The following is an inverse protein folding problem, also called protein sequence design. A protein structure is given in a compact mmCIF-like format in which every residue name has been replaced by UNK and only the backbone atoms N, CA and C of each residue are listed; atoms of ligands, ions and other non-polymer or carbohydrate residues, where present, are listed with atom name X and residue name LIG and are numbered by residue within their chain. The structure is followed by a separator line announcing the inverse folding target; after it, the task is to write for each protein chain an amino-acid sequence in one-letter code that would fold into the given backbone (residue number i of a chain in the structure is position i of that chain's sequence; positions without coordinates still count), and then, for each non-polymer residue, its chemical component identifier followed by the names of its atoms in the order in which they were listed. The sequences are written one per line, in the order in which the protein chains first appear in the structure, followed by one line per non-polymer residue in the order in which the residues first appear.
data_IF_919777821928
#
_entry.id   IF_919777821928
#
_cell.length_a   1.000
_cell.length_b   1.000
_cell.length_c   1.000
_cell.angle_alpha   90.00
_cell.angle_beta   90.00
_cell.angle_gamma   90.00
#
_symmetry.space_group_name_H-M   'P 1'
#
loop_
_entity.id
_entity.type
_entity.pdbx_description
1 polymer ?
#
# COMPACT_ATOMS: atom_id res chain seq x y z
N UNK A 1 -8.39 24.82 2.19
CA UNK A 1 -8.69 23.23 2.95
C UNK A 1 -6.88 22.53 2.22
N UNK A 2 -6.61 21.93 3.29
CA UNK A 2 -5.50 21.11 2.82
C UNK A 2 -5.33 20.41 1.79
N UNK A 3 -5.28 20.20 0.88
CA UNK A 3 -5.49 19.00 -0.03
C UNK A 3 -5.02 17.72 0.17
N UNK A 4 -3.63 17.40 0.56
CA UNK A 4 -3.36 16.50 1.34
C UNK A 4 -4.02 15.48 2.02
N UNK A 5 -4.69 16.31 3.33
CA UNK A 5 -5.83 15.64 3.91
C UNK A 5 -7.10 15.36 3.32
N UNK A 6 -7.22 16.17 1.99
CA UNK A 6 -8.57 16.06 1.78
C UNK A 6 -8.51 14.52 1.24
N UNK A 7 -7.11 14.49 0.03
CA UNK A 7 -6.91 13.03 -0.73
C UNK A 7 -6.93 11.64 0.42
N UNK A 8 -6.31 11.98 1.59
CA UNK A 8 -5.88 11.42 2.76
C UNK A 8 -7.69 10.89 3.01
N UNK A 9 -8.08 11.45 3.15
CA UNK A 9 -9.76 11.07 3.85
C UNK A 9 -10.72 10.29 2.63
N UNK A 10 -10.61 10.45 1.30
CA UNK A 10 -11.02 9.80 -0.17
C UNK A 10 -10.54 8.69 -0.28
N UNK A 11 -9.17 8.57 0.10
CA UNK A 11 -8.64 7.66 -0.92
C UNK A 11 -9.44 6.00 -1.21
N UNK A 12 -9.45 5.79 0.66
CA UNK A 12 -10.17 3.99 0.61
C UNK A 12 -11.98 4.51 0.26
N UNK A 13 -12.46 5.54 0.08
CA UNK A 13 -13.94 5.98 -0.23
C UNK A 13 -14.52 4.33 -0.55
N UNK A 14 -14.07 4.24 -2.12
CA UNK A 14 -14.44 2.98 -2.64
C UNK A 14 -14.53 2.16 -1.99
N UNK A 15 -13.90 1.35 -1.06
CA UNK A 15 -13.89 0.54 0.06
C UNK A 15 -14.69 0.27 0.89
N UNK A 16 -15.65 1.30 1.26
CA UNK A 16 -16.81 1.76 1.96
C UNK A 16 -18.24 0.66 1.09
N UNK A 17 -18.20 0.24 -0.32
CA UNK A 17 -18.62 -0.92 -1.32
C UNK A 17 -18.19 -2.29 -1.61
N UNK A 18 -17.01 -2.05 -1.87
CA UNK A 18 -16.44 -2.76 -2.46
C UNK A 18 -15.70 -4.02 -1.18
N UNK A 19 -15.56 -3.75 0.00
CA UNK A 19 -14.57 -3.94 1.02
C UNK A 19 -13.28 -3.80 0.90
N UNK A 20 -12.60 -3.75 2.02
CA UNK A 20 -10.64 -4.02 2.02
C UNK A 20 -10.59 -5.34 1.48
N UNK A 21 -9.81 -5.28 0.25
CA UNK A 21 -9.62 -6.58 -0.34
C UNK A 21 -7.78 -6.39 0.26
N UNK A 22 -7.47 -7.28 0.90
CA UNK A 22 -6.44 -7.41 1.73
C UNK A 22 -5.47 -8.34 0.47
N UNK A 23 -4.23 -8.28 0.10
CA UNK A 23 -3.47 -8.87 -0.62
C UNK A 23 -3.34 -10.02 -0.33
N UNK A 24 -3.93 -10.68 1.15
CA UNK A 24 -3.94 -11.99 1.73
C UNK A 24 -4.60 -12.77 1.41
N UNK A 25 -6.13 -11.91 1.18
CA UNK A 25 -7.22 -12.55 0.88
C UNK A 25 -7.63 -12.94 -0.72
N UNK A 26 -7.11 -12.09 -1.58
CA UNK A 26 -6.79 -12.48 -3.00
C UNK A 26 -6.02 -13.67 -3.32
N UNK A 27 -4.97 -13.87 -2.58
CA UNK A 27 -4.01 -15.33 -2.61
C UNK A 27 -4.38 -16.21 -1.88
N UNK A 28 -4.53 -16.02 -0.64
CA UNK A 28 -5.47 -17.56 -0.40
C UNK A 28 -6.98 -18.22 -0.89
N UNK A 29 -7.79 -16.97 -1.51
CA UNK A 29 -9.15 -17.16 -2.02
C UNK A 29 -8.64 -17.56 -3.54
N UNK A 30 -7.64 -17.69 -4.06
CA UNK A 30 -7.30 -17.69 -5.75
C UNK A 30 -8.59 -16.71 -6.50
N UNK A 31 -8.96 -15.49 -6.00
CA UNK A 31 -9.66 -14.69 -6.38
C UNK A 31 -9.28 -13.45 -7.02
N UNK A 32 -8.66 -13.38 -8.20
CA UNK A 32 -7.96 -12.10 -8.47
C UNK A 32 -9.46 -11.27 -9.38
N UNK A 33 -9.99 -10.34 -8.30
CA UNK A 33 -11.13 -9.12 -8.84
C UNK A 33 -10.06 -8.56 -9.07
N UNK A 34 -10.68 -7.64 -10.46
CA UNK A 34 -10.34 -6.24 -10.92
C UNK A 34 -10.71 -5.22 -9.78
N UNK A 35 -9.97 -5.12 -8.56
CA UNK A 35 -10.00 -3.88 -7.47
C UNK A 35 -9.97 -2.54 -8.64
N UNK A 36 -9.34 -2.25 -9.16
CA UNK A 36 -9.06 -0.81 -9.69
C UNK A 36 -10.77 -0.60 -10.78
N UNK A 37 -11.39 -1.81 -11.54
CA UNK A 37 -12.33 -2.08 -11.72
C UNK A 37 -13.73 -1.26 -10.88
N UNK A 38 -13.61 -2.55 -9.98
CA UNK A 38 -15.13 -2.52 -9.35
C UNK A 38 -14.83 -1.24 -8.49
N UNK A 39 -13.80 -0.40 -7.52
CA UNK A 39 -13.90 0.54 -7.00
C UNK A 39 -14.34 2.20 -7.75
N UNK A 40 -13.70 1.97 -8.98
CA UNK A 40 -14.26 3.16 -10.33
C UNK A 40 -16.18 2.78 -9.92
N UNK A 41 -16.55 1.52 -10.26
CA UNK A 41 -17.85 1.36 -10.49
C UNK A 41 -18.56 1.92 -8.77
N UNK A 42 -17.92 1.18 -7.61
CA UNK A 42 -17.85 1.52 -6.73
C UNK A 42 -18.59 3.45 -6.42
N UNK A 43 -17.57 4.11 -6.99
CA UNK A 43 -16.88 5.59 -6.39
C UNK A 43 -18.17 6.23 -7.58
N UNK A 44 -18.09 5.61 -9.14
CA UNK A 44 -19.29 6.47 -9.62
C UNK A 44 -21.00 6.19 -8.61
N UNK A 45 -21.48 5.44 -8.74
CA UNK A 45 -22.03 4.66 -7.85
C UNK A 45 -22.21 5.92 -6.31
N UNK A 46 -21.59 5.76 -5.78
CA UNK A 46 -21.31 6.69 -4.46
C UNK A 46 -21.41 8.39 -4.47
N UNK A 47 -21.16 8.55 -5.70
CA UNK A 47 -20.84 10.17 -6.43
C UNK A 47 -21.96 10.27 -7.31
N UNK A 48 -22.80 10.07 -7.72
CA UNK A 48 -23.93 9.91 -8.93
C UNK A 48 -24.95 10.98 -8.23
N UNK A 49 -25.52 10.91 -7.15
CA UNK A 49 -26.61 11.70 -6.52
C UNK A 49 -26.02 12.62 -5.52
N UNK A 50 -24.31 13.00 -5.58
CA UNK A 50 -24.47 14.28 -4.28
C UNK A 50 -23.67 15.37 -5.66
N UNK A 51 -24.52 16.22 -4.77
CA UNK A 51 -24.49 17.40 -5.72
C UNK A 51 -22.46 18.07 -5.99
N UNK A 52 -21.70 17.87 -5.01
CA UNK A 52 -20.33 17.81 -5.16
C UNK A 52 -19.65 16.35 -5.42
N UNK A 53 -20.28 15.42 -5.85
CA UNK A 53 -20.00 14.08 -6.42
C UNK A 53 -18.95 14.08 -7.54
N UNK A 54 -19.04 14.96 -8.67
CA UNK A 54 -17.61 14.92 -9.05
C UNK A 54 -16.43 15.45 -8.91
N UNK A 55 -16.22 16.38 -8.03
CA UNK A 55 -15.36 16.56 -6.88
C UNK A 55 -14.63 15.62 -5.91
N UNK A 56 -15.91 14.55 -5.69
CA UNK A 56 -15.30 13.47 -4.43
C UNK A 56 -14.55 12.64 -5.88
N UNK A 57 -15.06 12.06 -7.12
CA UNK A 57 -14.67 11.35 -7.48
C UNK A 57 -13.03 11.41 -8.17
N UNK A 58 -13.10 13.51 -8.63
CA UNK A 58 -11.90 13.39 -9.33
C UNK A 58 -10.66 13.22 -8.34
N UNK A 59 -11.29 14.01 -6.61
CA UNK A 59 -9.97 13.38 -6.09
C UNK A 59 -9.19 12.27 -5.52
N UNK A 60 -10.71 10.84 -5.71
CA UNK A 60 -10.31 9.60 -5.93
C UNK A 60 -9.27 9.23 -7.06
N UNK A 61 -9.72 9.61 -8.47
CA UNK A 61 -8.76 9.45 -9.14
C UNK A 61 -7.27 10.15 -9.17
N UNK A 62 -7.40 11.34 -8.74
CA UNK A 62 -5.85 11.90 -8.19
C UNK A 62 -5.32 11.45 -7.97
N UNK A 63 -6.10 10.47 -6.39
CA UNK A 63 -5.14 9.80 -6.02
C UNK A 63 -4.91 8.56 -6.31
N UNK A 64 -6.08 7.60 -7.45
CA UNK A 64 -5.47 6.69 -7.92
C UNK A 64 -4.27 7.08 -8.92
N UNK A 65 -4.37 7.63 -10.04
CA UNK A 65 -3.24 7.77 -11.13
C UNK A 65 -2.42 8.63 -10.17
N UNK A 66 -1.90 8.96 -8.99
CA UNK A 66 -0.81 9.44 -8.19
C UNK A 66 0.12 10.61 -8.80
N UNK A 67 -1.64 11.43 -9.52
CA UNK A 67 -0.77 12.72 -10.47
C UNK A 67 0.10 14.13 -9.87
N UNK A 68 -0.31 13.82 -8.19
CA UNK A 68 0.37 15.02 -7.67
C UNK A 68 1.20 14.76 -6.71
N UNK A 69 1.94 15.31 -6.13
CA UNK A 69 3.06 15.36 -5.34
C UNK A 69 2.05 15.04 -3.55
N UNK A 70 0.97 15.54 -3.58
CA UNK A 70 0.15 15.25 -2.79
C UNK A 70 -0.24 14.26 -2.68
N UNK A 71 -1.05 13.48 -3.77
CA UNK A 71 -1.55 11.92 -4.17
C UNK A 71 -0.22 11.05 -3.62
N UNK A 72 1.32 11.56 -4.08
CA UNK A 72 2.03 10.63 -3.83
C UNK A 72 2.76 10.33 -2.50
N UNK A 73 2.37 11.79 -1.88
CA UNK A 73 2.99 11.90 -0.39
C UNK A 73 1.50 11.22 0.22
N UNK A 74 0.36 11.37 -0.05
CA UNK A 74 -1.12 9.72 0.81
C UNK A 74 -0.66 8.90 0.92
N UNK A 75 -0.27 8.43 -0.67
CA UNK A 75 0.13 7.26 -0.57
C UNK A 75 1.22 6.01 -0.34
N UNK A 76 2.10 7.15 -0.24
CA UNK A 76 3.87 6.87 0.95
C UNK A 76 3.06 6.83 2.65
N UNK A 77 2.23 7.57 2.71
CA UNK A 77 1.83 7.24 4.05
C UNK A 77 1.05 6.41 4.29
N UNK A 78 -0.25 6.02 3.55
CA UNK A 78 -0.95 4.90 3.63
C UNK A 78 -0.47 2.99 3.80
N UNK A 79 1.02 3.40 2.87
CA UNK A 79 1.64 2.12 2.91
C UNK A 79 2.35 2.21 4.18
N UNK A 80 3.14 3.08 4.58
CA UNK A 80 3.57 3.45 5.97
C UNK A 80 3.34 2.55 7.11
N UNK A 81 2.10 3.59 6.76
CA UNK A 81 1.02 2.74 8.16
C UNK A 81 0.74 1.70 8.25
N UNK A 82 0.55 0.75 7.09
CA UNK A 82 0.37 -0.99 7.37
C UNK A 82 1.65 -1.62 8.01
N UNK A 83 2.79 -1.16 7.30
CA UNK A 83 3.89 -1.70 7.99
C UNK A 83 4.18 -1.19 9.25
N UNK A 84 3.93 0.01 10.00
CA UNK A 84 3.34 0.80 11.20
C UNK A 84 2.94 -0.55 11.87
N UNK A 85 1.91 -0.75 11.75
CA UNK A 85 1.10 -1.41 12.34
C UNK A 85 1.65 -3.13 12.32
N UNK A 86 2.36 -3.81 11.18
CA UNK A 86 2.95 -4.74 11.54
C UNK A 86 4.17 -4.70 12.28
N UNK A 87 4.51 -3.68 12.41
CA UNK A 87 5.80 -3.54 13.22
C UNK A 87 5.34 -3.87 14.65
N UNK A 88 4.15 -2.82 15.16
CA UNK A 88 3.66 -2.62 16.78
C UNK A 88 3.26 -4.44 16.99
N UNK A 89 2.87 -4.66 16.37
CA UNK A 89 1.77 -6.04 16.65
C UNK A 89 2.78 -7.35 16.40
N UNK A 90 3.52 -7.83 15.22
CA UNK A 90 4.75 -8.64 15.13
C UNK A 90 4.25 -9.15 13.80
N UNK A 91 5.04 -9.43 13.14
CA UNK A 91 4.99 -10.27 11.62
C UNK A 91 3.90 -11.30 11.73
N UNK A 92 4.36 -12.58 12.66
CA UNK A 92 3.42 -13.70 12.83
C UNK A 92 2.00 -13.64 13.38
N UNK A 93 1.74 -12.36 13.69
CA UNK A 93 -0.06 -11.67 13.79
C UNK A 93 -0.94 -11.71 12.79
N UNK A 94 -0.24 -11.29 11.51
CA UNK A 94 -0.82 -10.49 10.54
C UNK A 94 -0.24 -11.01 9.74
N UNK A 95 0.36 -11.79 9.08
CA UNK A 95 1.52 -12.42 7.84
C UNK A 95 1.97 -13.98 8.68
N UNK A 96 1.21 -14.66 7.51
CA UNK A 96 1.57 -16.10 7.33
C UNK A 96 2.22 -16.40 7.06
N UNK A 97 3.58 -17.69 7.57
CA UNK A 97 4.66 -17.84 6.95
C UNK A 97 5.35 -18.35 5.84
N UNK A 98 4.26 -18.37 5.04
CA UNK A 98 4.80 -18.73 3.10
C UNK A 98 4.69 -17.19 3.13
N UNK A 99 4.11 -15.98 3.24
CA UNK A 99 4.37 -14.80 2.63
C UNK A 99 5.36 -13.74 3.26
N UNK A 100 5.82 -13.82 4.11
CA UNK A 100 6.96 -13.37 5.10
C UNK A 100 8.06 -13.01 4.37
N UNK A 101 8.29 -13.62 3.44
CA UNK A 101 9.05 -13.09 2.29
C UNK A 101 8.93 -11.98 1.19
N UNK A 102 7.51 -11.90 1.22
CA UNK A 102 7.32 -10.75 -0.34
C UNK A 102 6.65 -9.60 0.41
N UNK A 103 6.25 -10.10 1.54
CA UNK A 103 5.89 -8.49 2.65
C UNK A 103 7.39 -7.81 2.99
N UNK A 104 8.62 -8.51 3.27
CA UNK A 104 9.66 -7.77 3.82
C UNK A 104 10.24 -7.20 2.64
N UNK A 105 9.97 -8.16 1.53
CA UNK A 105 10.44 -7.16 0.23
C UNK A 105 9.47 -6.02 -0.41
N UNK A 106 8.44 -6.09 -0.05
CA UNK A 106 6.98 -4.88 -0.03
C UNK A 106 7.32 -3.84 1.07
N UNK A 107 7.90 -3.89 2.15
CA UNK A 107 8.24 -3.02 2.66
C UNK A 107 9.50 -2.39 2.30
N UNK A 108 10.58 -2.92 2.29
CA UNK A 108 12.02 -2.08 1.56
C UNK A 108 11.63 -1.00 0.55
N UNK A 109 10.69 -1.98 -0.62
CA UNK A 109 10.09 -0.92 -1.69
C UNK A 109 9.25 -0.19 -1.45
N UNK A 110 7.91 0.25 -0.86
CA UNK A 110 7.35 1.02 -0.01
C UNK A 110 8.18 2.19 0.21
N UNK A 111 9.18 1.80 1.30
CA UNK A 111 9.82 2.77 2.07
C UNK A 111 11.33 3.33 1.08
N UNK A 112 11.86 3.02 0.09
CA UNK A 112 12.52 3.32 -0.08
C UNK A 112 11.99 4.43 -1.92
N UNK A 113 10.64 3.82 -2.39
CA UNK A 113 9.79 4.85 -3.00
C UNK A 113 9.62 6.06 -2.48
N UNK A 114 9.16 5.79 -0.70
CA UNK A 114 8.88 6.85 -0.26
C UNK A 114 9.68 8.12 -0.11
N UNK A 115 11.28 7.21 0.21
CA UNK A 115 12.33 8.30 0.74
C UNK A 115 12.56 8.82 -0.31
N UNK A 116 12.77 8.39 -1.74
CA UNK A 116 12.97 9.01 -2.75
C UNK A 116 12.15 10.33 -3.68
N UNK A 117 10.97 9.98 -3.11
CA UNK A 117 9.94 11.20 -3.02
C UNK A 117 10.15 12.15 -2.32
N UNK A 118 10.08 11.62 -1.00
CA UNK A 118 10.37 12.76 0.49
C UNK A 118 11.74 12.20 0.82
N UNK A 119 12.75 12.80 0.66
CA UNK A 119 13.81 12.81 1.79
C UNK A 119 13.75 12.43 3.04
N UNK A 120 12.88 13.62 4.17
CA UNK A 120 12.15 13.84 4.84
C UNK A 120 12.13 12.84 5.67
N UNK A 121 11.41 11.75 4.97
CA UNK A 121 10.72 10.70 6.09
C UNK A 121 12.16 9.72 5.79
N UNK A 122 13.22 9.50 5.31
CA UNK A 122 14.23 8.97 5.60
C UNK A 122 14.86 8.85 6.98
N UNK A 123 15.12 8.89 8.26
CA UNK A 123 15.81 9.09 9.46
C UNK A 123 14.49 7.98 9.91
N UNK A 124 13.55 8.40 9.83
CA UNK A 124 12.00 8.00 10.55
C UNK A 124 12.48 6.43 10.14
N UNK A 125 11.82 6.26 8.81
CA UNK A 125 11.25 5.20 7.56
C UNK A 125 12.54 3.81 7.94
N UNK A 126 14.17 4.46 7.85
CA UNK A 126 15.35 3.66 8.95
C UNK A 126 15.02 3.10 9.77
N UNK A 127 14.38 3.49 11.01
CA UNK A 127 14.38 3.02 12.39
C UNK A 127 13.31 1.68 12.15
N UNK A 128 12.10 2.20 11.38
CA UNK A 128 10.87 1.06 11.19
C UNK A 128 11.50 0.30 10.31
N UNK A 129 12.44 0.49 9.28
CA UNK A 129 13.11 -0.84 8.53
C UNK A 129 13.65 -1.88 9.22
N UNK A 130 14.40 -1.19 10.36
CA UNK A 130 15.55 -1.95 11.13
C UNK A 130 14.63 -2.60 12.30
N UNK A 131 13.65 -2.31 12.89
CA UNK A 131 12.66 -2.91 13.75
C UNK A 131 12.30 -3.99 12.53
N UNK A 132 11.72 -4.07 11.84
CA UNK A 132 10.56 -5.09 10.92
C UNK A 132 12.00 -5.92 10.30
N UNK A 133 13.22 -5.53 10.20
CA UNK A 133 14.26 -6.37 9.70
C UNK A 133 14.52 -7.63 11.20
N UNK A 134 14.34 -6.61 12.26
CA UNK A 134 14.75 -7.77 13.44
C UNK A 134 13.56 -9.22 13.38
N UNK A 135 12.04 -8.53 13.31
CA UNK A 135 11.04 -9.40 13.29
C UNK A 135 10.89 -10.27 11.93
N UNK A 136 11.31 -10.31 10.74
CA UNK A 136 11.19 -11.05 9.92
C UNK A 136 12.89 -11.92 10.26
N UNK A 137 13.93 -11.38 10.67
CA UNK A 137 14.98 -12.38 10.49
C UNK A 137 14.54 -13.55 12.26
N UNK A 138 13.70 -13.01 12.83
CA UNK A 138 13.22 -13.87 14.13
C UNK A 138 12.44 -15.20 13.23
N UNK A 139 11.18 -14.63 12.57
CA UNK A 139 10.51 -15.37 11.41
C UNK A 139 11.16 -16.63 10.76
N UNK A 140 13.03 -16.17 10.52
CA UNK A 140 13.77 -17.31 9.74
C UNK A 140 13.40 -16.67 7.83
N UNK A 141 13.49 -15.02 7.75
CA UNK A 141 13.09 -14.55 6.49
C UNK A 141 14.25 -14.13 6.39
N UNK A 142 15.37 -13.55 5.36
CA UNK A 142 16.28 -13.24 5.54
C UNK A 142 15.55 -11.75 4.91
N UNK A 143 16.21 -10.88 5.05
CA UNK A 143 15.76 -9.51 4.73
C UNK A 143 16.68 -8.79 3.75
N UNK A 144 16.09 -8.06 2.65
CA UNK A 144 16.95 -8.02 1.46
C UNK A 144 17.51 -6.56 1.44
N UNK A 145 18.14 -5.73 1.34
CA UNK A 145 18.15 -4.39 1.19
C UNK A 145 18.68 -4.10 -0.40
N UNK A 146 17.42 -2.83 -0.56
CA UNK A 146 16.86 -2.48 -2.07
C UNK A 146 16.07 -3.15 -3.46
N UNK A 147 16.07 -2.81 -3.93
CA UNK A 147 15.38 -3.42 -5.19
C UNK A 147 16.57 -4.50 -5.73
N UNK A 148 16.26 -5.72 -5.38
CA UNK A 148 17.60 -6.70 -6.63
C UNK A 148 16.71 -6.45 -7.75
N UNK A 149 17.01 -6.01 -8.43
CA UNK A 149 16.55 -5.78 -10.30
C UNK A 149 15.86 -6.92 -10.37
N UNK A 150 14.86 -7.02 -10.76
CA UNK A 150 14.08 -8.18 -11.12
C UNK A 150 15.03 -9.72 -12.32
N UNK A 151 15.33 -10.58 -11.31
CA UNK A 151 15.63 -11.31 -11.80
C UNK A 151 14.72 -12.77 -12.53
N UNK A 152 15.02 -12.06 -13.71
CA UNK A 152 13.89 -12.75 -14.66
C UNK A 152 13.85 -14.36 -14.37
N UNK A 153 13.09 -14.86 -13.93
CA UNK A 153 12.44 -16.39 -14.12
C UNK A 153 12.60 -16.51 -15.46
N UNK A 154 13.73 -17.10 -16.08
CA UNK A 154 13.78 -18.12 -17.32
C UNK A 154 12.83 -19.07 -16.98
N UNK A 155 11.41 -19.17 -17.82
CA UNK A 155 10.78 -20.65 -17.54
C UNK A 155 11.72 -21.56 -18.43
N UNK A 156 11.69 -22.75 -17.87
CA UNK A 156 12.19 -23.40 -18.88
C UNK A 156 11.44 -24.36 -20.21
N UNK A 157 11.32 -24.21 -21.37
CA UNK A 157 10.71 -24.75 -22.10
C UNK A 157 10.98 -26.29 -21.87
#
# INVERSE_FOLDING_TARGET
MNRTLTLAIVHDLAEAKTGDADAYDQIVTGKHTDKAVQEDAAMRDMTDDISFGDWIYSLWREYEDQATVEAKFVRALDRIEGFLHIAESGVEMYIPKEFHADYASKAVAAFDEATHHFPELKDFLEVVKKDLRVQFEKAGVEWVDGVKGTSSISSPL
#
